data_IF_116937331492
#
_entry.id   IF_116937331492
#
_cell.length_a   1.000
_cell.length_b   1.000
_cell.length_c   1.000
_cell.angle_alpha   90.00
_cell.angle_beta   90.00
_cell.angle_gamma   90.00
#
_symmetry.space_group_name_H-M   'P 1'
#
loop_
_entity.id
_entity.type
_entity.pdbx_description
1 polymer ?
#
# COMPACT_ATOMS: atom_id res chain seq x y z
N UNK A 1 35.39 -25.15 -9.42
CA UNK A 1 34.41 -25.06 -10.47
C UNK A 1 32.85 -25.56 -10.11
N UNK A 2 33.05 -26.51 -9.71
CA UNK A 2 31.35 -27.08 -10.05
C UNK A 2 30.72 -27.05 -8.05
N UNK A 3 31.67 -26.53 -7.21
CA UNK A 3 30.85 -26.02 -5.88
C UNK A 3 30.67 -24.88 -6.37
N UNK A 4 31.06 -24.08 -6.51
CA UNK A 4 30.89 -22.43 -7.14
C UNK A 4 29.86 -22.45 -8.02
N UNK A 5 29.66 -23.18 -9.12
CA UNK A 5 28.20 -23.41 -9.45
C UNK A 5 26.87 -23.85 -8.96
N UNK A 6 27.19 -24.61 -7.83
CA UNK A 6 26.38 -25.03 -7.32
C UNK A 6 25.92 -24.15 -6.03
N UNK A 7 26.56 -23.49 -5.16
CA UNK A 7 26.54 -22.05 -4.39
C UNK A 7 25.83 -21.08 -5.41
N UNK A 8 26.38 -20.63 -6.92
CA UNK A 8 25.37 -19.97 -6.90
C UNK A 8 24.03 -20.36 -7.39
N UNK A 9 23.94 -21.40 -8.17
CA UNK A 9 22.56 -21.82 -8.67
C UNK A 9 21.63 -21.92 -7.28
N UNK A 10 21.72 -22.17 -5.96
CA UNK A 10 20.92 -22.14 -4.91
C UNK A 10 20.95 -20.70 -4.22
N UNK A 11 21.77 -20.03 -4.07
CA UNK A 11 21.69 -18.46 -4.10
C UNK A 11 20.64 -18.02 -4.92
N UNK A 12 20.48 -18.70 -6.17
CA UNK A 12 19.57 -18.23 -7.39
C UNK A 12 17.72 -18.74 -6.76
N UNK A 13 17.88 -20.34 -6.45
CA UNK A 13 16.98 -20.94 -6.66
C UNK A 13 16.13 -19.95 -4.85
N UNK A 14 16.97 -19.74 -4.07
CA UNK A 14 16.52 -18.71 -2.88
C UNK A 14 16.24 -17.48 -3.08
N UNK A 15 16.91 -16.72 -3.66
CA UNK A 15 16.37 -15.36 -4.12
C UNK A 15 14.69 -15.46 -4.94
N UNK A 16 14.72 -16.51 -5.64
CA UNK A 16 13.78 -16.60 -6.31
C UNK A 16 12.46 -16.87 -5.77
N UNK A 17 12.78 -17.91 -4.87
CA UNK A 17 11.60 -18.57 -4.09
C UNK A 17 11.24 -17.30 -2.86
N UNK A 18 11.99 -16.09 -2.40
CA UNK A 18 12.00 -15.00 -1.66
C UNK A 18 11.21 -14.46 -2.60
N UNK A 19 12.07 -14.29 -3.55
CA UNK A 19 10.94 -12.93 -4.73
C UNK A 19 9.54 -13.43 -4.91
N UNK A 20 9.13 -14.56 -5.23
CA UNK A 20 8.17 -15.36 -5.55
C UNK A 20 6.83 -15.45 -4.19
N UNK A 21 7.43 -15.58 -2.95
CA UNK A 21 7.09 -15.49 -1.81
C UNK A 21 6.51 -14.32 -1.34
N UNK A 22 7.20 -13.39 -1.89
CA UNK A 22 7.08 -11.45 -1.25
C UNK A 22 6.02 -11.23 -2.15
N UNK A 23 5.80 -11.49 -3.48
CA UNK A 23 5.27 -11.35 -4.78
C UNK A 23 3.53 -11.89 -3.87
N UNK A 24 3.69 -13.52 -3.73
CA UNK A 24 2.41 -14.00 -3.68
C UNK A 24 1.66 -13.50 -2.51
N UNK A 25 2.57 -12.73 -1.15
CA UNK A 25 1.96 -12.37 0.16
C UNK A 25 1.30 -10.87 0.34
N UNK A 26 2.53 -9.94 -0.71
CA UNK A 26 2.40 -8.39 -0.98
C UNK A 26 1.75 -8.10 -2.29
N UNK A 27 1.50 -8.48 -3.56
CA UNK A 27 1.08 -8.16 -4.43
C UNK A 27 0.13 -9.31 -5.02
N UNK A 28 -0.05 -10.37 -4.76
CA UNK A 28 -1.00 -11.49 -5.09
C UNK A 28 -2.75 -11.19 -4.90
N UNK A 29 -3.60 -11.09 -6.11
CA UNK A 29 -4.78 -11.43 -5.76
C UNK A 29 -5.38 -11.66 -5.24
N UNK A 30 -4.56 -13.25 -4.73
CA UNK A 30 -5.36 -14.34 -4.02
C UNK A 30 -5.55 -14.43 -2.70
N UNK A 31 -5.00 -12.57 -1.76
CA UNK A 31 -4.63 -13.19 -0.62
C UNK A 31 -5.19 -11.83 -0.17
N UNK A 32 -5.81 -10.93 -0.85
CA UNK A 32 -6.08 -9.55 -0.44
C UNK A 32 -7.95 -9.72 -1.39
N UNK A 33 -9.15 -10.14 -0.53
CA UNK A 33 -10.51 -9.47 -0.55
C UNK A 33 -10.66 -8.20 -0.50
N UNK A 34 -10.79 -7.21 -1.45
CA UNK A 34 -11.25 -5.96 -0.91
C UNK A 34 -12.49 -5.75 -0.15
N UNK A 35 -12.75 -5.35 0.73
CA UNK A 35 -14.29 -5.38 1.42
C UNK A 35 -14.95 -4.69 0.33
N UNK A 36 -16.28 -5.54 0.35
CA UNK A 36 -17.56 -4.94 -0.42
C UNK A 36 -17.91 -3.14 -0.13
N UNK A 37 -17.82 -3.15 1.36
CA UNK A 37 -18.64 -1.65 1.99
C UNK A 37 -17.54 -0.58 1.46
N UNK A 38 -16.53 -0.80 0.27
CA UNK A 38 -15.30 -0.18 0.17
C UNK A 38 -16.29 1.03 -1.08
N UNK A 39 -16.22 2.14 -1.42
CA UNK A 39 -16.56 2.60 -2.44
C UNK A 39 -15.79 2.58 -3.67
N UNK A 40 -16.53 2.39 -4.60
CA UNK A 40 -15.82 2.05 -6.21
C UNK A 40 -15.01 2.84 -6.34
N UNK A 41 -13.69 2.42 -7.14
CA UNK A 41 -12.72 3.22 -7.81
C UNK A 41 -13.33 4.05 -9.15
N UNK A 42 -13.77 5.60 -9.40
CA UNK A 42 -13.87 6.43 -10.46
C UNK A 42 -12.81 6.41 -11.30
N UNK A 43 -13.14 6.11 -12.77
CA UNK A 43 -11.97 5.36 -13.84
C UNK A 43 -11.62 6.95 -14.22
N UNK A 44 -10.19 7.87 -13.04
CA UNK A 44 -10.36 8.89 -13.77
C UNK A 44 -8.78 8.96 -12.91
N UNK A 45 -7.71 9.61 -13.39
CA UNK A 45 -6.29 10.26 -12.49
C UNK A 45 -7.20 10.56 -11.22
N UNK A 46 -5.99 9.44 -10.06
CA UNK A 46 -6.25 10.35 -8.50
C UNK A 46 -4.79 10.83 -8.29
N UNK A 47 -4.83 11.73 -7.28
CA UNK A 47 -3.62 11.92 -7.10
C UNK A 47 -4.27 11.48 -5.49
N UNK A 48 -2.74 10.99 -5.12
CA UNK A 48 -2.09 10.03 -4.18
C UNK A 48 -0.54 10.42 -3.37
N UNK A 49 -1.34 11.24 -2.24
CA UNK A 49 0.46 11.47 -1.18
C UNK A 49 0.66 10.74 -0.42
N UNK A 50 2.27 10.35 -0.49
CA UNK A 50 2.74 9.01 -0.03
C UNK A 50 3.97 9.66 0.72
N UNK A 51 4.34 8.97 2.05
CA UNK A 51 4.89 9.46 3.38
C UNK A 51 5.82 8.31 3.40
N UNK A 52 5.57 7.35 3.00
CA UNK A 52 6.71 5.92 3.26
C UNK A 52 6.78 5.16 2.47
N UNK A 53 6.93 3.74 2.12
CA UNK A 53 8.00 2.95 0.92
C UNK A 53 7.88 3.46 -0.13
N UNK A 54 6.45 4.05 -0.35
CA UNK A 54 6.06 4.66 -1.96
C UNK A 54 7.00 5.54 -2.25
N UNK A 55 7.31 6.28 -1.78
CA UNK A 55 8.65 7.25 -2.15
C UNK A 55 9.83 6.82 -3.08
N UNK A 56 10.02 4.91 -2.68
CA UNK A 56 10.93 4.66 -2.95
C UNK A 56 10.48 4.35 -5.01
N UNK A 57 11.04 4.46 -5.62
CA UNK A 57 11.25 4.55 -7.15
C UNK A 57 10.96 2.76 -7.12
N UNK A 58 11.82 1.68 -6.81
CA UNK A 58 11.71 0.52 -6.55
C UNK A 58 10.24 -0.18 -6.43
N UNK A 59 10.12 0.58 -5.40
CA UNK A 59 8.63 0.01 -4.59
C UNK A 59 7.35 0.45 -5.53
N UNK A 60 7.31 1.37 -6.20
CA UNK A 60 6.53 1.84 -7.18
C UNK A 60 6.20 0.94 -7.92
N UNK A 61 7.27 0.97 -9.21
CA UNK A 61 7.89 -0.31 -10.03
C UNK A 61 7.11 -1.51 -9.40
N UNK A 62 7.35 -1.95 -8.47
CA UNK A 62 6.71 -3.50 -7.97
C UNK A 62 5.29 -3.12 -8.00
N UNK A 63 4.70 -2.30 -7.03
CA UNK A 63 3.14 -2.22 -6.72
C UNK A 63 2.70 -1.55 -8.14
N UNK A 64 2.88 -0.69 -8.45
CA UNK A 64 1.94 0.01 -9.62
C UNK A 64 2.05 -0.47 -11.03
N UNK A 65 3.35 -0.90 -10.87
CA UNK A 65 3.92 -1.33 -12.59
C UNK A 65 4.69 -0.45 -13.30
N UNK A 66 5.06 0.75 -12.71
CA UNK A 66 5.04 2.37 -13.25
C UNK A 66 6.33 2.56 -12.30
N UNK A 67 7.14 3.53 -12.73
CA UNK A 67 7.86 4.53 -11.71
C UNK A 67 6.99 5.48 -11.52
N UNK A 68 5.89 6.00 -12.15
CA UNK A 68 5.23 7.38 -12.38
C UNK A 68 6.12 8.39 -12.05
N UNK A 69 5.19 9.83 -12.03
CA UNK A 69 5.89 10.67 -12.08
C UNK A 69 5.31 11.14 -10.87
N UNK A 70 6.62 11.36 -9.92
CA UNK A 70 6.15 11.79 -8.43
C UNK A 70 6.57 13.17 -8.43
N UNK A 71 5.97 14.01 -7.72
CA UNK A 71 6.12 15.13 -7.72
C UNK A 71 6.54 15.08 -5.89
N UNK A 72 7.27 16.16 -5.45
CA UNK A 72 7.33 16.75 -4.11
C UNK A 72 6.77 17.72 -3.67
N UNK A 73 5.63 16.81 -2.28
CA UNK A 73 4.60 17.85 -1.92
C UNK A 73 5.07 17.90 -0.26
N UNK A 74 4.54 18.40 0.67
CA UNK A 74 4.40 19.10 1.78
C UNK A 74 2.50 18.49 2.81
N UNK A 75 2.79 17.68 3.61
CA UNK A 75 1.13 17.86 4.39
C UNK A 75 1.27 18.82 5.59
N UNK A 76 0.57 19.66 5.56
CA UNK A 76 0.52 20.76 6.92
C UNK A 76 -0.01 20.06 8.12
N UNK A 77 0.15 20.42 9.07
CA UNK A 77 -1.02 20.10 10.43
C UNK A 77 -1.09 18.73 10.42
N UNK A 78 -0.18 17.91 10.26
CA UNK A 78 0.33 16.69 10.26
C UNK A 78 1.40 16.03 11.10
N UNK A 79 1.78 15.31 11.85
CA UNK A 79 3.13 14.59 11.95
C UNK A 79 2.56 12.80 12.00
N UNK A 80 4.17 12.44 11.37
CA UNK A 80 4.48 11.13 10.97
C UNK A 80 4.31 10.62 12.42
N UNK A 81 3.61 9.87 12.83
CA UNK A 81 3.87 8.73 13.98
C UNK A 81 4.67 7.06 13.52
N UNK A 82 5.70 6.95 13.22
CA UNK A 82 6.33 5.97 12.70
C UNK A 82 5.54 5.19 11.07
N UNK A 83 4.77 4.52 11.30
CA UNK A 83 3.62 4.01 10.10
C UNK A 83 2.50 4.57 10.08
N UNK A 84 2.04 5.41 10.49
CA UNK A 84 0.86 6.22 11.07
C UNK A 84 0.79 7.72 10.52
N UNK A 85 0.07 8.66 10.58
CA UNK A 85 -0.59 9.98 10.42
C UNK A 85 -1.29 10.80 11.96
N UNK A 86 -1.11 11.42 12.13
CA UNK A 86 -1.53 12.14 13.52
C UNK A 86 -2.22 13.26 12.99
N UNK A 87 -2.86 14.36 13.18
CA UNK A 87 -3.28 15.56 13.35
C UNK A 87 -2.59 16.11 14.24
N UNK A 88 -1.66 17.27 13.75
CA UNK A 88 -0.55 18.22 14.70
C UNK A 88 -0.43 19.72 14.36
N UNK A 89 -1.16 20.26 14.88
CA UNK A 89 -1.53 22.14 13.97
C UNK A 89 0.46 22.38 14.56
N UNK A 90 0.64 23.07 13.14
CA UNK A 90 2.23 23.45 13.06
C UNK A 90 3.47 22.46 12.53
N UNK A 91 3.16 21.27 12.46
CA UNK A 91 3.64 20.17 12.26
C UNK A 91 3.74 20.09 10.84
N UNK A 92 4.46 19.58 10.04
CA UNK A 92 4.65 19.34 8.65
C UNK A 92 5.31 18.04 7.89
N UNK A 93 4.95 16.66 7.22
CA UNK A 93 5.43 15.68 6.86
C UNK A 93 5.80 16.08 5.30
N UNK A 94 6.82 16.00 5.16
CA UNK A 94 7.59 15.70 3.65
C UNK A 94 6.99 14.09 2.94
N UNK A 95 6.64 14.36 1.87
CA UNK A 95 6.45 13.30 0.79
C UNK A 95 6.15 13.32 -0.94
N UNK A 96 5.46 12.63 -1.86
CA UNK A 96 5.38 12.38 -2.58
C UNK A 96 3.68 12.60 -3.05
N UNK A 97 3.72 13.49 -3.94
CA UNK A 97 2.31 13.68 -4.52
C UNK A 97 2.46 12.57 -6.23
N UNK A 98 1.59 11.60 -5.99
CA UNK A 98 1.81 10.79 -7.48
C UNK A 98 0.18 10.88 -7.92
N UNK A 99 0.59 10.78 -9.09
CA UNK A 99 -0.45 10.86 -10.19
C UNK A 99 -0.84 9.46 -10.46
N UNK A 100 -1.81 8.66 -10.60
CA UNK A 100 -2.40 7.41 -10.39
C UNK A 100 -3.64 7.38 -11.23
N UNK A 101 -3.80 6.27 -12.01
CA UNK A 101 -5.10 6.07 -12.83
C UNK A 101 -5.24 4.96 -12.15
N UNK A 102 -6.71 4.48 -12.22
CA UNK A 102 -8.11 3.88 -11.46
C UNK A 102 -7.23 2.09 -10.92
N UNK A 103 -6.37 1.57 -12.18
CA UNK A 103 -6.18 0.49 -11.74
C UNK A 103 -5.03 0.27 -10.82
N UNK A 104 -3.73 1.81 -11.00
CA UNK A 104 -2.94 1.56 -10.02
C UNK A 104 -3.45 2.39 -9.02
N UNK A 105 -4.04 2.92 -8.38
CA UNK A 105 -5.14 3.25 -6.99
C UNK A 105 -5.72 1.58 -6.62
N UNK A 106 -6.03 0.81 -7.55
CA UNK A 106 -6.71 -0.68 -7.08
C UNK A 106 -5.46 -1.47 -6.49
N UNK A 107 -4.23 -1.44 -7.23
CA UNK A 107 -3.07 -2.03 -6.72
C UNK A 107 -2.41 -1.11 -5.52
N UNK A 108 -2.22 -0.02 -5.48
CA UNK A 108 -1.77 0.83 -4.17
C UNK A 108 -3.15 0.15 -2.92
N UNK A 109 -4.46 0.02 -3.05
CA UNK A 109 -5.34 -0.31 -2.03
C UNK A 109 -4.98 -1.48 -1.72
N UNK A 110 -4.70 -2.64 -2.70
CA UNK A 110 -3.81 -3.90 -2.20
C UNK A 110 -2.91 -4.12 -1.57
N UNK A 111 -1.82 -2.77 -1.61
CA UNK A 111 -0.77 -3.17 -1.09
C UNK A 111 -0.61 -3.18 -0.09
N UNK A 112 -1.60 -1.65 0.40
CA UNK A 112 -1.69 -1.25 1.87
C UNK A 112 -2.85 -1.84 2.78
N UNK A 113 -3.65 -2.83 2.18
CA UNK A 113 -4.60 -3.97 2.47
C UNK A 113 -5.31 -3.02 2.94
N UNK A 114 -5.92 -2.02 2.13
CA UNK A 114 -7.23 -1.11 2.44
C UNK A 114 -8.28 -1.32 3.12
N UNK A 115 -9.10 -0.99 4.50
CA UNK A 115 -10.23 -1.79 4.61
C UNK A 115 -9.73 -2.38 6.25
N UNK A 116 -8.77 -3.13 6.10
CA UNK A 116 -8.01 -4.58 7.08
C UNK A 116 -6.59 -4.11 7.84
N UNK A 117 -5.81 -2.69 7.22
CA UNK A 117 -4.60 -1.92 7.70
C UNK A 117 -4.62 -0.25 8.11
N UNK A 118 -5.19 -0.07 6.33
CA UNK A 118 -5.29 1.24 6.13
C UNK A 118 -6.78 1.73 5.98
N UNK A 119 -6.96 3.00 6.11
CA UNK A 119 -8.36 3.70 5.59
C UNK A 119 -7.78 4.66 4.19
N UNK A 120 -8.68 4.87 3.16
CA UNK A 120 -7.96 5.78 2.22
C UNK A 120 -8.80 7.01 2.51
N UNK A 121 -7.90 8.59 3.10
CA UNK A 121 -8.90 9.49 3.50
C UNK A 121 -8.36 10.83 2.81
N UNK A 122 -9.17 11.38 2.37
CA UNK A 122 -9.24 12.48 0.92
C UNK A 122 -8.63 13.65 2.12
N UNK A 123 -7.34 14.18 1.75
CA UNK A 123 -7.17 15.55 2.61
C UNK A 123 -6.55 16.50 1.15
N UNK A 124 -6.52 17.64 1.76
CA UNK A 124 -5.94 19.16 1.13
C UNK A 124 -4.96 19.48 1.42
N UNK A 125 -3.77 19.58 0.40
CA UNK A 125 -2.86 19.88 0.72
C UNK A 125 -2.12 21.79 0.63
N UNK A 126 -1.11 22.28 0.99
CA UNK A 126 -1.10 23.50 1.26
C UNK A 126 -1.30 24.37 -0.24
N UNK A 127 -0.85 23.47 -1.17
CA UNK A 127 -1.09 23.97 -2.38
C UNK A 127 -2.57 24.11 -3.13
N UNK A 128 -3.55 23.54 -2.17
CA UNK A 128 -5.11 23.32 -2.64
C UNK A 128 -5.51 22.13 -3.36
N UNK A 129 -4.37 21.38 -2.93
CA UNK A 129 -4.89 20.09 -4.34
C UNK A 129 -5.64 18.85 -3.38
N UNK A 130 -6.07 18.27 -3.92
CA UNK A 130 -7.16 17.44 -3.26
C UNK A 130 -6.28 16.15 -3.14
N UNK A 131 -5.74 15.13 -2.56
CA UNK A 131 -5.08 14.13 -2.32
C UNK A 131 -5.49 13.08 -1.47
N UNK A 132 -5.61 11.81 -1.93
CA UNK A 132 -5.56 10.56 -1.25
C UNK A 132 -4.65 10.45 -0.44
N UNK A 133 -4.50 9.86 0.63
CA UNK A 133 -3.65 9.73 1.85
C UNK A 133 -4.58 8.21 2.67
N UNK A 134 -3.46 7.73 2.66
CA UNK A 134 -3.49 6.15 3.83
C UNK A 134 -3.18 6.33 4.65
N UNK A 135 -4.30 6.27 5.83
CA UNK A 135 -3.99 6.58 7.18
C UNK A 135 -4.35 5.24 8.22
N UNK A 136 -3.73 4.76 9.12
CA UNK A 136 -3.65 3.18 9.90
C UNK A 136 -4.97 3.05 10.67
N UNK A 137 -5.68 1.81 10.36
CA UNK A 137 -7.07 1.53 10.92
C UNK A 137 -6.53 1.53 12.27
N UNK A 138 -7.03 2.16 13.21
CA UNK A 138 -6.87 2.60 14.99
C UNK A 138 -7.05 1.20 15.27
N UNK A 139 -6.29 0.36 16.49
CA UNK A 139 -6.78 -0.71 17.06
C UNK A 139 -7.99 -1.56 17.54
N UNK A 140 -8.87 -0.12 18.05
CA UNK A 140 -10.47 -0.53 18.14
C UNK A 140 -11.04 -0.68 17.23
N UNK A 141 -10.85 -0.33 15.82
CA UNK A 141 -11.44 -0.67 14.68
C UNK A 141 -11.75 -1.85 13.93
N UNK A 142 -10.19 -2.34 14.73
CA UNK A 142 -10.40 -3.84 13.83
C UNK A 142 -10.93 -4.97 14.69
N UNK A 143 -11.51 -4.63 16.14
CA UNK A 143 -12.48 -5.29 17.10
C UNK A 143 -14.04 -5.47 15.88
N UNK A 144 -14.46 -4.59 15.77
CA UNK A 144 -15.64 -4.44 14.71
C UNK A 144 -15.96 -4.87 13.21
N UNK A 145 -14.71 -5.17 12.89
CA UNK A 145 -14.87 -6.41 11.21
C UNK A 145 -15.62 -7.52 12.05
N UNK A 146 -16.57 -7.27 12.25
CA UNK A 146 -16.67 -9.77 12.09
C UNK A 146 -16.42 -10.07 11.36
N UNK A 147 -15.33 -11.27 11.94
CA UNK A 147 -15.15 -12.36 11.31
C UNK A 147 -16.27 -13.37 11.23
N UNK A 148 -17.14 -12.72 10.19
CA UNK A 148 -18.24 -14.00 9.87
C UNK A 148 -17.89 -14.76 8.59
N UNK A 149 -17.85 -15.92 8.68
CA UNK A 149 -17.62 -16.43 7.23
C UNK A 149 -16.00 -17.26 6.71
N UNK A 150 -15.29 -17.59 8.10
CA UNK A 150 -14.85 -19.09 7.68
C UNK A 150 -15.64 -20.33 7.53
N UNK A 151 -16.02 -20.51 6.05
CA UNK A 151 -16.78 -22.33 6.24
C UNK A 151 -15.35 -23.17 6.69
N UNK A 152 -15.82 -23.61 7.88
CA UNK A 152 -14.98 -24.67 8.26
C UNK A 152 -15.69 -25.77 7.60
N UNK A 153 -14.94 -26.19 6.17
CA UNK A 153 -15.48 -27.69 5.48
C UNK A 153 -14.99 -28.70 7.08
N UNK A 154 -15.70 -28.81 7.16
CA UNK A 154 -15.99 -30.36 8.27
C UNK A 154 -16.04 -31.30 6.73
N UNK A 155 -14.97 -31.59 6.41
CA UNK A 155 -15.44 -33.03 5.70
C UNK A 155 -15.66 -34.21 6.68
N UNK A 156 -16.46 -35.22 6.28
CA UNK A 156 -17.26 -36.18 6.65
C UNK A 156 -16.26 -37.17 7.09
#
# INVERSE_FOLDING_TARGET
>A
MVWLKRLLMLSAVGFFALAGWLWLTMLSPWFYDRPDDLPAIEQRTHQVFVYGTLRYAPVRLVVMGSFGDPEEAVLEGYQRNGLDLSPQPGSNVEGLLLRVDAKQLARLDRYERLGVRYERVAITLDDGTRAWVYQRLPARQKAWLPYTDLPIALVP
#
